data_IF_844272577642
#
_entry.id   IF_844272577642
#
_cell.length_a   1.000
_cell.length_b   1.000
_cell.length_c   1.000
_cell.angle_alpha   90.00
_cell.angle_beta   90.00
_cell.angle_gamma   90.00
#
_symmetry.space_group_name_H-M   'P 1'
#
loop_
_entity.id
_entity.type
_entity.pdbx_description
1 polymer ?
#
# COMPACT_ATOMS: atom_id res chain seq x y z
N UNK A 1 -1.85 -1.07 -8.93
CA UNK A 1 -1.82 -2.31 -9.35
C UNK A 1 -2.34 -2.03 -11.24
N UNK A 2 -3.27 -1.98 -11.55
CA UNK A 2 -3.91 -1.95 -12.48
C UNK A 2 -2.76 -1.32 -13.70
N UNK A 3 -2.78 0.16 -13.19
CA UNK A 3 -1.30 0.35 -14.06
C UNK A 3 -0.31 0.03 -14.42
N UNK A 4 0.05 -0.76 -13.91
CA UNK A 4 1.16 -1.28 -14.15
C UNK A 4 1.05 -3.10 -14.33
N UNK A 5 -0.40 -3.20 -14.45
CA UNK A 5 -1.00 -4.40 -15.08
C UNK A 5 -0.04 -4.81 -16.51
N UNK A 6 0.10 -6.04 -17.39
CA UNK A 6 0.66 -6.50 -18.53
C UNK A 6 -0.17 -7.27 -18.88
N UNK A 7 -0.11 -7.23 -20.46
CA UNK A 7 -1.19 -8.34 -21.17
C UNK A 7 -2.57 -7.57 -21.04
N UNK A 8 -3.52 -8.49 -21.77
CA UNK A 8 -4.59 -8.13 -21.53
C UNK A 8 -5.54 -8.50 -20.04
N UNK A 9 -5.71 -7.35 -20.34
CA UNK A 9 -6.07 -6.92 -18.46
C UNK A 9 -7.83 -7.03 -18.62
N UNK A 10 -8.41 -8.02 -17.74
CA UNK A 10 -10.21 -7.41 -17.93
C UNK A 10 -10.19 -6.60 -16.69
N UNK A 11 -9.91 -5.26 -17.05
CA UNK A 11 -11.01 -4.36 -16.42
C UNK A 11 -11.94 -4.72 -15.21
N UNK A 12 -12.63 -4.64 -14.19
CA UNK A 12 -13.28 -4.67 -13.26
C UNK A 12 -13.65 -3.52 -12.55
N UNK A 13 -14.84 -2.98 -13.06
CA UNK A 13 -15.44 -1.68 -11.96
C UNK A 13 -15.85 -2.15 -10.78
N UNK A 14 -15.50 -1.81 -9.58
CA UNK A 14 -15.49 -1.84 -8.13
C UNK A 14 -16.27 -0.51 -7.33
N UNK A 15 -17.58 -0.75 -6.84
CA UNK A 15 -18.10 0.27 -6.15
C UNK A 15 -17.09 0.13 -4.77
N UNK A 16 -16.65 1.25 -4.01
CA UNK A 16 -16.50 1.44 -2.67
C UNK A 16 -17.74 1.42 -1.61
N UNK A 17 -17.72 0.21 -0.66
CA UNK A 17 -19.30 0.24 0.16
C UNK A 17 -19.00 1.20 0.46
N UNK A 18 -18.50 1.98 1.24
CA UNK A 18 -18.15 3.01 2.31
C UNK A 18 -18.46 4.41 1.49
N UNK A 19 -18.20 4.78 0.01
CA UNK A 19 -17.75 5.97 -0.73
C UNK A 19 -18.16 6.16 -2.06
N UNK A 20 -18.64 6.97 -2.04
CA UNK A 20 -18.93 7.33 -3.45
C UNK A 20 -17.86 7.74 -4.48
N UNK A 21 -17.16 6.50 -4.46
CA UNK A 21 -15.75 6.13 -5.21
C UNK A 21 -15.81 4.64 -6.10
N UNK A 22 -15.51 4.84 -7.59
CA UNK A 22 -15.51 3.52 -8.17
C UNK A 22 -14.51 3.47 -8.85
N UNK A 23 -13.79 2.33 -8.64
CA UNK A 23 -12.08 2.19 -8.41
C UNK A 23 -11.97 0.69 -9.27
N UNK A 24 -10.95 0.52 -10.04
CA UNK A 24 -10.78 -0.85 -11.43
C UNK A 24 -9.96 -2.04 -10.33
N UNK A 25 -10.15 -3.28 -10.47
CA UNK A 25 -9.45 -4.09 -10.42
C UNK A 25 -8.90 -4.65 -11.72
N UNK A 26 -7.64 -5.92 -11.96
CA UNK A 26 -7.29 -5.97 -12.63
C UNK A 26 -7.87 -7.78 -13.38
N UNK A 27 -8.91 -8.02 -12.46
CA UNK A 27 -9.48 -9.24 -12.83
C UNK A 27 -8.95 -10.24 -12.82
N UNK A 28 -7.47 -10.29 -12.02
CA UNK A 28 -6.94 -11.72 -11.37
C UNK A 28 -7.45 -11.85 -10.03
N UNK A 29 -7.49 -12.96 -10.11
CA UNK A 29 -7.80 -13.68 -8.93
C UNK A 29 -6.30 -14.37 -7.99
N UNK A 30 -5.09 -13.92 -8.07
CA UNK A 30 -4.30 -14.41 -7.39
C UNK A 30 -3.79 -12.87 -6.71
N UNK A 31 -4.10 -11.95 -7.58
CA UNK A 31 -3.83 -10.65 -7.28
C UNK A 31 -4.60 -9.93 -5.99
N UNK A 32 -5.34 -10.00 -6.59
CA UNK A 32 -6.80 -9.82 -5.50
C UNK A 32 -6.50 -10.44 -4.38
N UNK A 33 -6.59 -11.68 -4.39
CA UNK A 33 -6.17 -12.61 -2.68
C UNK A 33 -4.84 -11.80 -1.76
N UNK A 34 -3.62 -11.73 -3.04
CA UNK A 34 -2.63 -11.04 -2.28
C UNK A 34 -2.61 -10.03 -1.60
N UNK A 35 -3.34 -9.05 -2.13
CA UNK A 35 -4.01 -7.76 -1.84
C UNK A 35 -5.01 -8.20 -0.72
N UNK A 36 -5.75 -8.96 -0.55
CA UNK A 36 -6.52 -9.12 0.72
C UNK A 36 -5.76 -9.29 2.01
N UNK A 37 -4.85 -10.96 1.14
CA UNK A 37 -4.41 -11.27 2.39
C UNK A 37 -3.42 -10.38 3.37
N UNK A 38 -2.88 -8.89 2.47
CA UNK A 38 -2.05 -8.36 3.07
C UNK A 38 -2.94 -7.08 3.67
N UNK A 39 -4.21 -6.84 3.14
CA UNK A 39 -5.53 -5.94 4.23
C UNK A 39 -5.63 -6.74 5.75
N UNK A 40 -5.81 -7.57 5.46
CA UNK A 40 -6.20 -8.61 6.79
C UNK A 40 -4.88 -8.40 7.66
N UNK A 41 -3.41 -8.50 7.30
CA UNK A 41 -1.99 -8.29 7.72
C UNK A 41 -1.91 -7.14 8.60
N UNK A 42 -2.11 -5.99 7.49
CA UNK A 42 -2.37 -4.39 8.28
C UNK A 42 -3.30 -4.26 9.20
N UNK A 43 -4.52 -4.69 8.90
CA UNK A 43 -5.83 -4.39 10.04
C UNK A 43 -5.50 -4.79 11.03
N UNK A 44 -4.88 -6.13 11.39
CA UNK A 44 -4.36 -7.26 12.45
C UNK A 44 -3.54 -6.24 13.18
N UNK A 45 -1.98 -5.93 12.39
CA UNK A 45 -0.89 -5.08 12.98
C UNK A 45 -2.04 -3.36 13.88
N UNK A 46 -3.08 -3.12 13.19
CA UNK A 46 -3.71 -1.66 13.21
C UNK A 46 -4.31 -1.68 14.47
N UNK A 47 -5.06 -2.82 15.19
CA UNK A 47 -5.85 -3.36 16.21
C UNK A 47 -4.83 -3.88 17.36
N UNK A 48 -3.67 -3.60 16.96
CA UNK A 48 -2.48 -4.50 18.43
C UNK A 48 -1.68 -3.25 18.40
N UNK A 49 -2.02 -1.98 17.66
CA UNK A 49 -1.53 -0.68 17.52
C UNK A 49 -2.00 1.00 17.10
N UNK A 50 -3.24 0.82 18.46
CA UNK A 50 -3.78 1.89 18.06
C UNK A 50 -2.97 3.37 18.31
N UNK A 51 -3.70 4.08 17.29
CA UNK A 51 -3.53 5.50 16.56
C UNK A 51 -1.87 5.65 16.47
N UNK A 52 -1.15 4.46 16.11
CA UNK A 52 0.27 4.61 15.44
C UNK A 52 0.02 4.93 13.61
N UNK A 53 0.72 5.39 13.26
CA UNK A 53 0.91 5.62 11.47
C UNK A 53 1.40 4.60 11.12
N UNK A 54 1.07 4.08 10.56
CA UNK A 54 1.20 2.74 9.16
C UNK A 54 1.72 3.67 7.98
N UNK A 55 2.32 2.60 7.38
CA UNK A 55 2.98 2.81 6.14
C UNK A 55 3.03 1.48 5.19
N UNK A 56 2.10 1.63 4.15
CA UNK A 56 2.22 0.12 3.05
C UNK A 56 3.43 0.74 2.14
N UNK A 57 3.72 -0.18 1.82
CA UNK A 57 4.68 0.07 0.74
C UNK A 57 4.68 -0.87 -0.39
N UNK A 58 4.24 -0.76 -1.89
CA UNK A 58 3.87 -1.44 -3.01
C UNK A 58 5.27 -1.59 -4.08
N UNK A 59 6.05 -2.18 -3.96
CA UNK A 59 7.32 -2.11 -4.81
C UNK A 59 7.09 -3.19 -6.62
N UNK A 60 7.74 -2.71 -7.11
CA UNK A 60 7.68 -3.45 -8.25
C UNK A 60 9.62 -3.39 -8.86
N UNK A 61 9.92 -4.68 -9.30
CA UNK A 61 10.84 -5.60 -9.46
C UNK A 61 11.06 -6.61 -10.43
N UNK A 62 12.11 -6.33 -11.40
CA UNK A 62 12.66 -7.52 -11.90
C UNK A 62 13.43 -8.73 -11.64
N UNK A 63 13.29 -9.56 -11.40
CA UNK A 63 14.31 -10.67 -10.92
C UNK A 63 15.26 -10.97 -11.94
N UNK A 64 16.61 -10.82 -11.59
CA UNK A 64 17.78 -11.12 -11.63
C UNK A 64 18.54 -12.17 -11.85
N UNK A 65 18.49 -13.54 -12.54
CA UNK A 65 18.73 -14.50 -11.89
C UNK A 65 20.42 -13.93 -12.63
N UNK A 66 21.42 -13.70 -11.78
CA UNK A 66 23.23 -14.26 -11.57
C UNK A 66 23.47 -15.18 -12.15
N UNK A 67 24.47 -15.52 -13.22
CA UNK A 67 25.13 -16.74 -14.03
C UNK A 67 25.53 -17.61 -12.68
N UNK A 68 24.98 -18.95 -12.35
CA UNK A 68 25.00 -19.81 -11.32
C UNK A 68 26.82 -19.60 -11.11
N UNK A 69 27.58 -18.76 -10.28
CA UNK A 69 28.44 -18.76 -9.42
C UNK A 69 28.66 -19.65 -8.65
N UNK A 70 29.84 -20.77 -8.32
CA UNK A 70 29.99 -21.60 -7.87
C UNK A 70 30.32 -21.17 -6.45
N UNK A 71 29.72 -20.29 -6.08
CA UNK A 71 29.06 -19.90 -4.61
C UNK A 71 27.53 -19.46 -4.86
N UNK A 72 26.63 -20.64 -5.13
CA UNK A 72 25.05 -20.13 -5.33
C UNK A 72 24.22 -19.42 -5.68
N UNK A 73 23.12 -19.48 -6.52
CA UNK A 73 22.39 -18.92 -7.05
C UNK A 73 21.62 -17.71 -6.17
N UNK A 74 22.43 -16.55 -5.87
CA UNK A 74 21.06 -15.51 -5.68
C UNK A 74 20.89 -14.95 -6.24
N UNK A 75 19.18 -15.19 -6.13
CA UNK A 75 18.39 -14.17 -7.24
C UNK A 75 18.46 -12.78 -6.69
N UNK A 76 18.34 -11.81 -7.26
CA UNK A 76 18.37 -10.53 -7.32
C UNK A 76 17.11 -9.85 -7.77
N UNK A 77 16.90 -9.12 -6.37
CA UNK A 77 15.33 -8.30 -6.98
C UNK A 77 16.38 -6.47 -7.46
N UNK A 78 15.87 -6.10 -8.54
CA UNK A 78 16.22 -5.06 -8.98
C UNK A 78 14.77 -4.15 -8.82
N UNK A 79 14.65 -3.23 -7.78
CA UNK A 79 13.06 -2.68 -7.47
C UNK A 79 13.28 -1.32 -8.66
N UNK A 80 12.42 -1.11 -9.33
CA UNK A 80 12.48 0.30 -10.78
C UNK A 80 11.32 0.96 -9.96
N UNK A 81 10.31 0.84 -9.20
CA UNK A 81 8.94 1.43 -8.96
C UNK A 81 8.34 1.11 -6.99
N UNK A 82 8.53 2.26 -6.60
CA UNK A 82 8.25 1.79 -5.32
C UNK A 82 6.79 3.28 -4.90
N UNK A 83 5.69 2.57 -4.54
CA UNK A 83 4.58 3.56 -3.72
C UNK A 83 4.20 3.18 -2.70
N UNK A 84 4.59 4.17 -2.21
CA UNK A 84 4.65 4.68 0.11
C UNK A 84 3.28 5.06 0.27
N UNK A 85 2.29 4.57 0.70
CA UNK A 85 0.78 4.28 1.44
C UNK A 85 0.65 5.19 2.57
N UNK A 86 0.67 6.09 3.08
CA UNK A 86 0.86 6.69 4.79
C UNK A 86 -0.48 6.50 4.86
N UNK A 87 -0.62 5.69 6.21
CA UNK A 87 -2.29 5.63 6.88
C UNK A 87 -2.23 5.63 8.20
N UNK A 88 -2.96 6.73 8.73
CA UNK A 88 -3.33 7.27 10.06
C UNK A 88 -4.71 6.61 10.64
N UNK A 89 -4.72 5.51 11.15
CA UNK A 89 -6.15 4.91 11.77
C UNK A 89 -6.57 5.55 13.22
N UNK A 90 -7.42 6.32 13.11
CA UNK A 90 -7.68 6.40 14.77
C UNK A 90 -8.78 5.85 14.90
N UNK A 91 -8.89 5.77 16.48
CA UNK A 91 -9.42 4.10 16.80
C UNK A 91 -10.44 5.55 18.39
N UNK A 92 -11.81 5.35 18.06
CA UNK A 92 -12.46 6.05 18.66
C UNK A 92 -12.57 5.03 20.52
N UNK A 93 -12.88 4.21 20.21
CA UNK A 93 -12.31 3.02 21.75
C UNK A 93 -11.49 4.21 22.38
N UNK A 94 -10.73 3.86 22.35
CA UNK A 94 -9.04 4.74 23.09
C UNK A 94 -9.59 5.81 24.03
N UNK A 95 -10.46 6.10 23.85
CA UNK A 95 -10.64 7.37 25.48
C UNK A 95 -11.30 6.31 26.96
N UNK A 96 -9.93 6.37 27.17
CA UNK A 96 -10.01 5.65 28.62
C UNK A 96 -11.37 6.45 29.73
N UNK A 97 -12.16 5.77 30.19
CA UNK A 97 -12.94 6.04 31.36
C UNK A 97 -12.73 6.86 32.13
N UNK A 98 -14.17 7.92 32.31
CA UNK A 98 -15.14 8.39 32.99
C UNK A 98 -14.44 9.98 33.83
N UNK A 99 -15.41 10.61 33.69
CA UNK A 99 -16.61 11.37 34.56
C UNK A 99 -17.74 11.84 34.36
N UNK A 100 -18.23 10.96 35.77
CA UNK A 100 -20.17 11.00 35.21
C UNK A 100 -20.23 12.63 34.80
N UNK A 101 -21.15 13.22 33.97
CA UNK A 101 -21.92 14.29 33.75
C UNK A 101 -22.78 13.75 32.46
N UNK A 102 -23.86 13.46 32.92
CA UNK A 102 -24.98 13.16 31.74
C UNK A 102 -25.15 13.85 30.62
N UNK A 103 -24.53 13.33 29.84
CA UNK A 103 -24.36 14.39 28.68
C UNK A 103 -25.73 14.96 27.66
N UNK A 104 -25.73 15.87 27.87
CA UNK A 104 -26.83 16.64 27.54
C UNK A 104 -27.89 15.88 25.75
N UNK A 105 -28.99 16.27 25.56
CA UNK A 105 -28.98 15.04 24.46
C UNK A 105 -28.83 16.22 23.22
N UNK A 106 -28.24 16.96 23.21
CA UNK A 106 -27.89 17.94 21.96
C UNK A 106 -26.17 17.14 22.32
N UNK A 107 -25.13 16.90 22.30
CA UNK A 107 -24.39 15.75 22.53
C UNK A 107 -24.80 14.86 21.52
N UNK A 108 -25.67 14.14 21.14
CA UNK A 108 -25.87 12.86 19.99
C UNK A 108 -25.89 13.58 18.37
N UNK A 109 -26.34 14.66 18.45
CA UNK A 109 -26.80 15.59 16.91
C UNK A 109 -24.87 15.76 16.56
N UNK A 110 -24.54 16.87 17.40
CA UNK A 110 -22.86 16.43 17.37
C UNK A 110 -22.58 15.86 16.77
N UNK A 111 -22.18 14.24 17.67
CA UNK A 111 -21.46 13.48 17.51
C UNK A 111 -21.90 12.74 15.69
N UNK A 112 -22.74 12.80 15.76
CA UNK A 112 -23.34 12.60 14.40
C UNK A 112 -22.76 13.63 12.94
N UNK A 113 -22.76 14.64 13.50
CA UNK A 113 -22.41 16.01 12.31
C UNK A 113 -20.90 15.45 12.22
N UNK A 114 -20.42 15.71 13.20
CA UNK A 114 -18.80 15.63 13.54
C UNK A 114 -18.21 14.02 12.59
N UNK A 115 -18.65 12.74 12.52
CA UNK A 115 -18.83 11.97 11.98
C UNK A 115 -19.02 11.89 10.48
N UNK A 116 -19.91 12.51 10.40
CA UNK A 116 -20.72 12.75 8.54
C UNK A 116 -20.01 13.95 7.75
N UNK A 117 -19.04 15.11 8.71
CA UNK A 117 -17.85 15.37 8.21
C UNK A 117 -16.58 15.22 8.10
N UNK A 118 -15.94 14.18 8.82
CA UNK A 118 -14.95 13.41 9.25
C UNK A 118 -14.83 12.24 7.93
N UNK A 119 -16.08 11.99 7.64
CA UNK A 119 -16.68 10.69 6.87
C UNK A 119 -16.21 11.65 5.27
N UNK A 120 -17.15 12.26 4.68
CA UNK A 120 -16.43 13.29 3.52
C UNK A 120 -15.20 13.77 3.25
N UNK A 121 -14.82 14.38 4.37
CA UNK A 121 -13.33 14.88 4.09
C UNK A 121 -12.47 13.47 3.58
N UNK A 122 -12.74 12.58 4.34
CA UNK A 122 -12.02 11.09 3.77
C UNK A 122 -12.13 11.12 2.42
N UNK A 123 -13.38 10.71 2.31
CA UNK A 123 -14.00 10.50 0.69
C UNK A 123 -13.28 11.52 -0.37
N UNK A 124 -13.32 12.91 -0.29
CA UNK A 124 -12.61 13.62 -0.93
C UNK A 124 -11.12 13.45 -0.63
N UNK A 125 -10.52 13.20 0.11
CA UNK A 125 -8.81 12.72 0.09
C UNK A 125 -8.58 11.28 -0.77
N UNK A 126 -9.50 10.65 -0.61
CA UNK A 126 -9.33 9.67 -1.33
C UNK A 126 -9.36 9.52 -2.60
N UNK A 127 -10.17 10.36 -2.98
CA UNK A 127 -10.50 10.91 -4.59
C UNK A 127 -9.46 11.51 -5.14
N UNK A 128 -8.30 12.68 -4.21
CA UNK A 128 -7.70 13.35 -4.57
C UNK A 128 -6.46 12.22 -4.48
N UNK A 129 -5.90 11.52 -3.84
CA UNK A 129 -4.87 10.38 -4.26
C UNK A 129 -5.29 9.57 -5.30
N UNK A 130 -6.07 9.22 -5.59
CA UNK A 130 -6.94 8.44 -6.78
C UNK A 130 -6.38 9.26 -8.32
N UNK A 131 -6.60 10.41 -8.27
CA UNK A 131 -6.07 10.94 -9.48
C UNK A 131 -4.73 11.75 -9.28
N UNK A 132 -4.15 11.16 -7.95
CA UNK A 132 -2.46 11.62 -7.54
C UNK A 132 -1.91 10.38 -8.39
N UNK A 133 -2.52 9.31 -8.26
CA UNK A 133 -1.51 7.40 -9.14
C UNK A 133 -2.29 7.62 -10.19
N UNK A 134 -3.03 7.98 -10.70
CA UNK A 134 -3.59 8.41 -12.49
C UNK A 134 -2.37 9.08 -13.03
N UNK A 135 -2.12 10.71 -12.13
CA UNK A 135 -1.28 10.92 -12.77
C UNK A 135 0.01 10.93 -12.57
N UNK A 136 0.87 10.38 -11.73
CA UNK A 136 2.33 9.96 -11.40
C UNK A 136 2.61 8.63 -12.37
N UNK A 137 1.23 8.04 -12.00
CA UNK A 137 1.15 6.35 -12.99
C UNK A 137 1.38 7.29 -15.11
N UNK A 138 0.65 7.87 -15.06
CA UNK A 138 0.97 8.32 -16.77
C UNK A 138 1.62 9.25 -16.86
N UNK A 139 2.60 10.26 -15.76
CA UNK A 139 4.00 11.52 -16.19
C UNK A 139 5.44 10.33 -15.67
N UNK A 140 5.32 9.31 -15.18
CA UNK A 140 6.82 8.89 -14.91
C UNK A 140 6.28 7.30 -15.31
N UNK A 141 6.74 7.23 -16.70
CA UNK A 141 6.90 5.80 -17.18
C UNK A 141 8.23 5.25 -18.04
N UNK A 142 9.63 6.55 -18.39
CA UNK A 142 10.82 6.55 -18.42
C UNK A 142 11.40 4.95 -17.84
N UNK A 143 11.14 4.58 -16.35
CA UNK A 143 11.97 3.73 -15.75
C UNK A 143 11.20 2.46 -15.93
N UNK A 144 9.93 2.16 -16.52
CA UNK A 144 9.39 0.94 -16.66
C UNK A 144 10.06 0.06 -17.24
N UNK A 145 10.24 -1.20 -17.64
CA UNK A 145 11.03 -2.33 -17.96
C UNK A 145 10.10 -2.97 -19.36
N UNK A 146 11.38 -3.28 -20.31
CA UNK A 146 10.51 -3.30 -21.44
C UNK A 146 9.98 -5.09 -21.35
N UNK A 147 8.70 -5.27 -21.75
CA UNK A 147 7.82 -6.73 -21.54
C UNK A 147 8.41 -7.22 -22.45
N UNK A 148 9.18 -8.86 -22.28
CA UNK A 148 9.61 -10.02 -23.40
C UNK A 148 8.24 -10.68 -23.11
N UNK A 149 7.47 -11.01 -22.21
CA UNK A 149 6.84 -11.98 -22.45
C UNK A 149 5.29 -11.13 -21.91
N UNK A 150 4.36 -11.71 -22.78
CA UNK A 150 2.70 -11.10 -22.79
C UNK A 150 1.94 -11.84 -21.78
N UNK A 151 2.10 -13.07 -21.27
CA UNK A 151 1.02 -14.11 -20.96
C UNK A 151 0.70 -13.80 -19.62
N UNK A 152 1.62 -12.72 -18.60
CA UNK A 152 1.95 -12.49 -17.33
C UNK A 152 1.05 -11.26 -16.96
N UNK A 153 0.08 -11.25 -16.33
CA UNK A 153 -0.68 -9.68 -16.14
C UNK A 153 -0.23 -8.82 -15.01
N UNK A 154 1.28 -9.30 -14.71
CA UNK A 154 1.91 -7.98 -13.78
C UNK A 154 3.48 -8.65 -13.76
N UNK A 155 4.08 -7.37 -13.75
CA UNK A 155 5.56 -7.27 -13.53
C UNK A 155 5.66 -8.00 -12.01
N UNK A 156 6.19 -8.15 -11.41
CA UNK A 156 7.38 -8.54 -9.92
C UNK A 156 7.05 -7.84 -9.24
N UNK A 157 5.72 -8.30 -8.11
CA UNK A 157 5.84 -7.03 -6.80
C UNK A 157 5.63 -7.53 -5.57
N UNK A 158 6.41 -6.81 -4.93
CA UNK A 158 5.71 -7.36 -2.81
C UNK A 158 5.29 -5.82 -2.39
N UNK A 159 4.06 -6.23 -1.79
CA UNK A 159 3.27 -5.35 -0.69
C UNK A 159 4.06 -5.93 0.95
N UNK A 160 4.60 -4.79 0.85
CA UNK A 160 5.43 -4.94 2.87
C UNK A 160 4.19 -3.68 3.45
N UNK A 161 4.16 -4.74 4.54
CA UNK A 161 3.13 -3.97 5.74
C UNK A 161 3.88 -4.03 6.56
N UNK A 162 3.47 -3.02 7.73
CA UNK A 162 4.15 -2.78 8.89
C UNK A 162 4.27 -4.27 9.90
N UNK A 163 5.64 -4.67 10.72
CA UNK A 163 5.43 -6.15 10.57
C UNK A 163 4.62 -5.90 12.20
N UNK A 164 4.90 -7.05 13.20
CA UNK A 164 4.46 -7.03 14.41
C UNK A 164 5.81 -7.21 15.24
N UNK A 165 6.24 -6.90 14.58
CA UNK A 165 8.14 -6.80 15.57
C UNK A 165 7.96 -5.53 16.38
N UNK A 166 7.90 -5.37 17.45
CA UNK A 166 7.50 -4.28 18.28
C UNK A 166 8.81 -3.27 18.17
N UNK A 167 10.05 -3.70 17.59
CA UNK A 167 11.44 -2.89 17.19
C UNK A 167 10.71 -1.93 16.62
N UNK A 168 10.82 -0.65 17.02
CA UNK A 168 10.84 0.62 15.82
C UNK A 168 12.12 0.69 15.26
N UNK A 169 13.05 -0.26 15.21
CA UNK A 169 14.37 0.04 13.87
C UNK A 169 14.38 -1.03 13.50
N UNK A 170 13.14 -2.75 13.60
CA UNK A 170 13.14 -3.98 13.07
C UNK A 170 12.84 -3.42 10.96
N UNK A 171 11.83 -2.24 11.52
CA UNK A 171 11.46 -1.80 9.90
C UNK A 171 13.01 -0.91 8.85
N UNK A 172 12.73 0.24 10.15
CA UNK A 172 14.38 1.22 9.32
C UNK A 172 15.61 -0.14 9.10
N UNK A 173 15.59 -1.29 9.98
CA UNK A 173 16.88 -1.99 9.51
C UNK A 173 16.64 -2.60 8.76
N UNK A 174 15.55 -3.22 8.79
CA UNK A 174 14.83 -3.95 7.23
C UNK A 174 14.69 -3.21 5.84
N UNK A 175 14.86 -2.02 5.84
CA UNK A 175 14.58 -1.31 4.82
C UNK A 175 16.00 -0.20 3.96
N UNK A 176 16.62 -0.22 5.29
CA UNK A 176 18.68 0.08 5.08
C UNK A 176 19.07 -0.97 4.82
N UNK A 177 18.91 -2.39 5.58
CA UNK A 177 19.62 -3.72 4.88
C UNK A 177 19.34 -3.62 3.48
N UNK A 178 17.82 -3.71 3.27
CA UNK A 178 18.01 -3.71 1.49
C UNK A 178 18.08 -2.60 0.54
N UNK A 179 18.35 -1.51 1.21
CA UNK A 179 18.96 -0.29 0.24
C UNK A 179 21.02 -0.59 0.27
N UNK A 180 21.04 -1.36 1.20
CA UNK A 180 22.59 -1.55 1.09
C UNK A 180 22.89 -2.70 0.72
N UNK A 181 21.69 -3.87 0.43
CA UNK A 181 21.90 -4.88 -0.67
C UNK A 181 21.80 -4.65 -2.13
N UNK A 182 21.08 -3.05 -2.26
CA UNK A 182 20.70 -2.69 -3.80
C UNK A 182 21.74 -1.77 -4.42
N UNK A 183 23.20 -2.54 -4.58
CA UNK A 183 24.49 -1.59 -4.76
C UNK A 183 24.55 -0.54 -5.58
N UNK A 184 25.43 0.52 -5.34
CA UNK A 184 25.57 1.91 -5.82
C UNK A 184 25.54 1.67 -7.06
N UNK A 185 24.82 3.16 -7.96
CA UNK A 185 25.15 2.99 -9.56
C UNK A 185 26.03 3.34 -10.09
N UNK A 186 26.52 2.39 -10.89
CA UNK A 186 27.69 2.22 -11.80
C UNK A 186 27.29 3.65 -12.40
N UNK A 187 28.12 4.41 -12.20
CA UNK A 187 28.58 5.94 -12.97
C UNK A 187 29.15 5.32 -13.86
N UNK A 188 28.62 5.64 -15.05
CA UNK A 188 29.04 5.49 -16.60
C UNK A 188 30.11 6.13 -16.41
N UNK A 189 31.46 6.35 -17.28
CA UNK A 189 32.28 6.49 -17.52
C UNK A 189 32.63 7.13 -18.44
#
# INVERSE_FOLDING_TARGET
MFHRALGLVRPKDVECEHFEITYVHCGDHEIENKIDEKIDQFVGWVEKHPNRKGQVCLSFYEVKNKHATWFGNKIERLYWEQWYINLHVLNPKCHGKSYYTKAPVNTRENASEESSLRHAALESSLREVLFQIIRFANEKKDHIPTVQNSEIISFPYEISTPSSSDSPFGWHADVIKRMLQTGHPSMLG
#
